data_IF_398760619454
#
_entry.id   IF_398760619454
#
_cell.length_a   1.000
_cell.length_b   1.000
_cell.length_c   1.000
_cell.angle_alpha   90.00
_cell.angle_beta   90.00
_cell.angle_gamma   90.00
#
_symmetry.space_group_name_H-M   'P 1'
#
loop_
_entity.id
_entity.type
_entity.pdbx_description
1 polymer ?
#
# COMPACT_ATOMS: atom_id res chain seq x y z
N UNK A 1 36.79 39.60 22.10
CA UNK A 1 37.45 40.00 23.05
C UNK A 1 37.74 38.94 24.37
N UNK A 2 38.79 38.91 24.54
CA UNK A 2 39.44 38.08 25.76
C UNK A 2 39.27 36.77 26.26
N UNK A 3 40.14 35.81 25.91
CA UNK A 3 40.28 34.83 26.29
C UNK A 3 40.49 34.54 27.87
N UNK A 4 40.21 33.65 28.46
CA UNK A 4 41.08 32.90 29.97
C UNK A 4 41.32 31.61 29.64
N UNK A 5 42.30 31.33 30.06
CA UNK A 5 43.24 30.25 29.85
C UNK A 5 43.51 29.93 31.14
N UNK A 6 43.71 28.44 31.98
CA UNK A 6 44.21 27.77 32.62
C UNK A 6 44.22 26.54 32.51
N UNK A 7 44.67 25.26 32.16
CA UNK A 7 46.06 24.60 32.59
C UNK A 7 45.86 23.89 34.00
N UNK A 8 46.06 22.68 34.36
CA UNK A 8 46.75 22.18 33.94
C UNK A 8 47.00 20.69 34.62
N UNK A 9 46.34 19.27 34.83
CA UNK A 9 47.32 18.25 35.08
C UNK A 9 46.91 17.08 34.28
N UNK A 10 47.99 16.25 33.58
CA UNK A 10 47.91 14.96 33.31
C UNK A 10 47.21 13.62 34.16
N UNK A 11 46.82 12.38 34.10
CA UNK A 11 47.77 11.26 33.81
C UNK A 11 46.52 9.89 33.47
N UNK A 12 47.12 9.20 32.03
CA UNK A 12 47.14 7.90 31.74
C UNK A 12 46.10 7.13 31.74
N UNK A 13 45.42 6.97 30.19
CA UNK A 13 45.64 5.50 29.82
C UNK A 13 44.51 4.76 30.58
N UNK A 14 43.26 4.53 29.58
CA UNK A 14 42.55 3.17 28.96
C UNK A 14 41.79 3.53 27.84
N UNK A 15 42.81 2.49 26.37
CA UNK A 15 42.27 2.65 25.32
C UNK A 15 40.77 1.96 25.53
N UNK A 16 40.40 2.54 24.90
CA UNK A 16 38.90 1.83 24.03
C UNK A 16 39.00 2.81 22.83
N UNK A 17 39.55 2.02 21.81
CA UNK A 17 38.94 2.20 20.34
C UNK A 17 37.18 1.73 20.22
N UNK A 18 36.79 3.00 20.97
CA UNK A 18 34.98 3.32 20.31
C UNK A 18 35.58 3.41 18.67
N UNK A 19 35.27 1.99 18.38
CA UNK A 19 35.01 2.28 16.38
C UNK A 19 33.29 3.18 16.86
N UNK A 20 33.05 4.00 16.24
CA UNK A 20 31.91 4.73 16.33
C UNK A 20 31.56 3.75 15.15
N UNK A 21 30.09 3.10 15.52
CA UNK A 21 28.75 3.08 14.65
C UNK A 21 28.53 3.91 13.81
N UNK A 22 29.34 4.42 13.13
CA UNK A 22 28.79 5.45 11.98
C UNK A 22 27.54 4.82 11.29
N UNK A 23 26.31 5.42 11.69
CA UNK A 23 24.77 4.69 10.94
C UNK A 23 25.03 4.72 9.89
N UNK A 24 25.41 3.14 9.62
CA UNK A 24 25.66 3.16 8.54
C UNK A 24 24.38 3.74 7.22
N UNK A 25 25.03 4.46 6.23
CA UNK A 25 24.82 5.58 5.58
C UNK A 25 23.56 4.56 4.27
N UNK A 26 22.12 4.53 4.18
CA UNK A 26 21.74 3.50 2.74
C UNK A 26 22.97 3.49 1.80
N UNK A 27 22.88 2.45 0.49
CA UNK A 27 24.08 2.58 -0.16
C UNK A 27 22.78 3.32 -1.52
N UNK A 28 24.28 4.02 -1.94
CA UNK A 28 23.53 5.01 -3.23
C UNK A 28 23.41 4.14 -4.85
N UNK A 29 24.21 2.56 -4.80
CA UNK A 29 23.82 1.80 -5.37
C UNK A 29 23.79 0.41 -4.58
N UNK A 30 22.26 0.15 -5.40
CA UNK A 30 21.93 -1.97 -4.82
C UNK A 30 22.22 -2.35 -6.15
N UNK A 31 22.81 -3.80 -6.42
CA UNK A 31 23.36 -4.32 -7.12
C UNK A 31 22.94 -5.90 -6.59
N UNK A 32 22.01 -6.32 -6.65
CA UNK A 32 21.57 -7.94 -6.20
C UNK A 32 21.30 -8.91 -7.23
N UNK A 33 21.48 -10.15 -7.40
CA UNK A 33 21.57 -11.12 -8.31
C UNK A 33 19.97 -12.03 -7.44
N UNK A 34 19.55 -12.33 -8.28
CA UNK A 34 18.07 -13.63 -7.70
C UNK A 34 19.34 -14.80 -6.84
N UNK A 35 18.76 -15.49 -5.93
CA UNK A 35 19.52 -16.80 -5.66
C UNK A 35 18.38 -17.30 -4.49
N UNK A 36 18.50 -18.62 -4.06
CA UNK A 36 18.01 -19.68 -3.46
C UNK A 36 17.83 -19.20 -1.96
N UNK A 37 18.24 -17.82 -1.55
CA UNK A 37 18.22 -17.13 -0.06
C UNK A 37 16.87 -16.32 -0.57
N UNK A 38 16.83 -15.72 -1.17
CA UNK A 38 15.52 -14.94 -1.49
C UNK A 38 14.37 -15.77 -1.77
N UNK A 39 13.32 -15.31 -1.01
CA UNK A 39 11.92 -15.80 -1.23
C UNK A 39 11.28 -14.45 -1.21
N UNK A 40 10.43 -14.72 -2.75
CA UNK A 40 9.17 -14.49 -2.73
C UNK A 40 8.08 -13.50 -1.84
N UNK A 41 7.65 -12.20 -2.00
CA UNK A 41 6.66 -12.06 -0.92
C UNK A 41 5.66 -12.34 -2.09
N UNK A 42 4.93 -12.94 -1.33
CA UNK A 42 3.58 -12.75 -2.01
C UNK A 42 2.63 -12.15 -2.07
N UNK A 43 2.04 -12.17 -3.54
CA UNK A 43 1.86 -10.92 -4.19
C UNK A 43 2.45 -9.77 -4.96
N UNK A 44 3.19 -10.31 -5.10
CA UNK A 44 4.46 -9.14 -5.54
C UNK A 44 5.36 -10.42 -6.75
N UNK A 45 6.27 -9.59 -6.89
CA UNK A 45 7.54 -9.97 -8.20
C UNK A 45 9.13 -9.18 -6.94
N UNK A 46 8.46 -9.52 -5.85
CA UNK A 46 9.84 -8.92 -5.25
C UNK A 46 10.33 -9.91 -4.14
N UNK A 47 11.70 -10.35 -3.72
CA UNK A 47 12.08 -11.91 -3.71
C UNK A 47 13.16 -10.51 -2.81
N UNK A 48 13.25 -11.25 -1.27
CA UNK A 48 13.78 -10.75 -0.28
C UNK A 48 14.51 -11.55 0.73
N UNK A 49 15.90 -11.39 1.95
CA UNK A 49 15.80 -12.25 2.54
C UNK A 49 15.45 -11.77 4.07
N UNK A 50 14.32 -12.25 4.84
CA UNK A 50 14.43 -11.56 6.34
C UNK A 50 14.44 -12.71 7.14
N UNK A 51 14.54 -12.36 8.37
CA UNK A 51 14.98 -12.94 9.47
C UNK A 51 13.84 -13.70 9.41
N UNK A 52 14.44 -14.93 10.54
CA UNK A 52 12.78 -16.36 10.50
C UNK A 52 11.55 -15.20 11.60
N UNK A 53 12.05 -14.84 12.07
CA UNK A 53 10.92 -14.00 13.22
C UNK A 53 9.73 -12.96 12.36
N UNK A 54 10.29 -12.93 11.28
CA UNK A 54 9.14 -11.94 9.97
C UNK A 54 8.27 -13.34 9.35
N UNK A 55 7.22 -12.90 10.05
CA UNK A 55 5.90 -13.03 9.15
C UNK A 55 5.08 -12.61 7.88
N UNK A 56 4.20 -13.82 6.98
CA UNK A 56 3.75 -12.84 6.21
C UNK A 56 2.09 -12.42 7.18
N UNK A 57 1.83 -11.43 6.53
CA UNK A 57 -0.21 -10.72 6.63
C UNK A 57 -0.13 -10.98 5.09
N UNK A 58 -0.59 -11.85 4.98
CA UNK A 58 -1.00 -12.00 2.98
C UNK A 58 -2.06 -10.87 2.33
N UNK A 59 -3.16 -10.46 3.38
CA UNK A 59 -4.24 -9.58 3.68
C UNK A 59 -3.66 -8.17 3.38
N UNK A 60 -2.50 -7.90 3.44
CA UNK A 60 -2.35 -6.20 4.06
C UNK A 60 -0.71 -6.77 2.97
N UNK A 61 -0.18 -7.83 1.95
CA UNK A 61 1.22 -7.99 1.48
C UNK A 61 2.58 -7.57 2.39
N UNK A 62 2.38 -8.03 3.78
CA UNK A 62 3.27 -7.56 4.64
C UNK A 62 3.85 -8.31 4.85
N UNK A 63 5.27 -8.51 5.34
CA UNK A 63 6.18 -9.18 6.29
C UNK A 63 5.82 -8.36 7.80
N UNK A 64 5.68 -9.09 8.67
CA UNK A 64 5.62 -8.34 10.08
C UNK A 64 6.45 -9.38 11.03
N UNK A 65 7.09 -8.49 11.88
CA UNK A 65 8.07 -9.04 12.88
C UNK A 65 7.47 -9.29 14.39
N UNK A 66 6.77 -8.00 14.35
CA UNK A 66 6.37 -8.01 15.80
C UNK A 66 5.10 -6.60 15.46
N UNK A 67 4.49 -6.46 16.84
CA UNK A 67 2.93 -5.36 16.16
C UNK A 67 3.62 -3.86 15.77
N UNK A 68 4.72 -3.38 16.07
CA UNK A 68 5.28 -2.50 15.56
C UNK A 68 6.57 -2.74 14.93
N UNK A 69 6.87 -3.33 14.11
CA UNK A 69 7.92 -3.60 13.25
C UNK A 69 7.47 -4.32 11.67
N UNK A 70 7.21 -3.82 10.57
CA UNK A 70 7.26 -4.43 9.41
C UNK A 70 7.27 -3.82 8.21
N UNK A 71 7.50 -4.54 7.11
CA UNK A 71 7.71 -4.01 5.56
C UNK A 71 6.23 -4.27 5.08
N UNK A 72 5.83 -3.66 4.14
CA UNK A 72 4.93 -3.60 3.06
C UNK A 72 5.12 -3.49 1.56
N UNK A 73 5.02 -4.17 0.50
CA UNK A 73 4.89 -4.17 -0.39
C UNK A 73 4.21 -3.16 -1.59
N UNK A 74 4.04 -2.18 -1.97
CA UNK A 74 3.22 -2.05 -3.21
C UNK A 74 3.61 -1.91 -4.66
N UNK A 75 3.08 -2.48 -5.71
CA UNK A 75 3.26 -2.22 -6.76
C UNK A 75 2.17 -1.29 -7.68
N UNK A 76 2.72 -0.53 -8.17
CA UNK A 76 1.60 0.32 -9.15
C UNK A 76 1.69 0.38 -10.60
N UNK A 77 1.18 -0.70 -11.37
CA UNK A 77 1.33 -1.37 -12.85
C UNK A 77 0.68 0.29 -13.43
N UNK A 78 1.06 0.44 -14.39
CA UNK A 78 0.51 1.52 -15.77
C UNK A 78 1.07 2.68 -14.83
N UNK A 79 2.14 2.86 -14.22
CA UNK A 79 2.52 4.40 -13.59
C UNK A 79 4.10 4.69 -13.95
N UNK A 80 4.15 5.99 -14.55
CA UNK A 80 5.31 6.23 -14.98
C UNK A 80 6.03 6.83 -13.76
N UNK A 81 7.39 6.12 -13.35
CA UNK A 81 8.00 6.41 -12.05
C UNK A 81 8.93 7.77 -12.16
N UNK A 82 9.08 8.32 -13.98
CA UNK A 82 9.51 9.53 -13.45
C UNK A 82 8.53 10.73 -12.81
N UNK A 83 7.47 10.41 -13.35
CA UNK A 83 6.42 11.35 -12.77
C UNK A 83 5.87 11.51 -11.25
N UNK A 84 5.90 9.81 -11.24
CA UNK A 84 5.33 9.65 -9.07
C UNK A 84 6.67 10.01 -8.50
N UNK A 85 7.56 10.30 -8.99
CA UNK A 85 9.11 10.94 -8.40
C UNK A 85 8.82 12.02 -7.70
N UNK A 86 8.25 12.83 -8.55
CA UNK A 86 7.84 14.13 -8.33
C UNK A 86 6.62 14.31 -7.43
N UNK A 87 6.06 13.19 -7.15
CA UNK A 87 5.35 12.92 -5.58
C UNK A 87 5.70 12.83 -4.42
N UNK A 88 7.28 12.11 -4.70
CA UNK A 88 7.91 12.01 -3.56
C UNK A 88 9.11 13.05 -3.14
N UNK A 89 9.16 13.83 -3.52
CA UNK A 89 10.00 14.94 -3.20
C UNK A 89 9.70 15.61 -1.35
N UNK A 90 10.73 15.56 -0.98
CA UNK A 90 10.76 16.27 0.38
C UNK A 90 9.44 17.34 0.47
N UNK A 91 9.52 18.12 -0.36
CA UNK A 91 8.56 19.34 -0.38
C UNK A 91 7.30 18.48 -0.82
N UNK A 92 7.05 17.30 -1.49
CA UNK A 92 5.65 17.17 -1.91
C UNK A 92 4.86 16.61 -0.58
N UNK A 93 6.02 15.76 0.15
CA UNK A 93 5.44 15.03 1.36
C UNK A 93 4.97 15.61 2.71
N UNK A 94 5.90 16.75 2.79
CA UNK A 94 5.55 17.94 3.50
C UNK A 94 4.78 18.71 3.54
N UNK A 95 3.90 18.99 2.28
CA UNK A 95 3.02 20.02 1.78
C UNK A 95 1.77 19.06 2.32
N UNK A 96 1.96 18.12 2.31
CA UNK A 96 0.67 16.62 2.62
C UNK A 96 0.47 16.51 4.02
N UNK A 97 1.65 17.83 4.89
CA UNK A 97 1.72 17.14 6.31
C UNK A 97 2.22 16.20 7.10
N UNK A 98 3.22 15.42 6.18
CA UNK A 98 4.13 14.63 7.02
C UNK A 98 5.54 15.11 6.99
N UNK A 99 6.70 14.53 7.33
CA UNK A 99 8.26 14.94 7.88
C UNK A 99 8.87 14.23 7.35
N UNK A 100 10.24 14.54 6.09
CA UNK A 100 10.74 13.60 5.94
C UNK A 100 12.28 14.19 6.22
N UNK A 101 13.47 13.13 6.88
CA UNK A 101 14.43 13.27 6.95
C UNK A 101 15.59 13.53 6.32
N UNK A 102 15.11 12.13 5.67
CA UNK A 102 16.43 11.72 4.39
C UNK A 102 15.00 11.53 3.01
N UNK A 103 15.60 12.21 2.11
CA UNK A 103 15.64 11.96 0.53
C UNK A 103 16.31 11.62 -0.36
N UNK A 104 16.81 10.32 -1.16
CA UNK A 104 18.07 10.59 -1.41
C UNK A 104 17.91 9.47 -2.84
N UNK A 105 18.29 9.89 -3.79
CA UNK A 105 18.05 9.10 -5.11
C UNK A 105 18.96 7.58 -4.94
N UNK A 106 18.56 6.98 -5.30
CA UNK A 106 19.28 5.41 -5.48
C UNK A 106 19.72 4.95 -7.09
N UNK A 107 20.14 4.02 -7.53
CA UNK A 107 20.06 3.12 -8.13
C UNK A 107 19.86 1.22 -8.04
N UNK A 108 18.66 1.22 -8.46
CA UNK A 108 18.34 -0.19 -7.36
C UNK A 108 18.57 -1.28 -9.15
N UNK A 109 19.08 -2.42 -9.28
CA UNK A 109 19.20 -3.52 -10.31
C UNK A 109 18.84 -2.89 -11.54
N UNK A 110 19.32 -1.51 -12.02
CA UNK A 110 19.75 -0.65 -13.41
C UNK A 110 18.03 0.16 -13.80
N UNK A 111 17.12 0.20 -12.36
CA UNK A 111 16.41 0.94 -12.50
C UNK A 111 16.87 2.07 -11.09
N UNK A 112 16.25 4.02 -12.11
CA UNK A 112 16.05 4.83 -10.76
C UNK A 112 15.04 4.41 -9.91
N UNK A 113 15.61 5.03 -8.75
CA UNK A 113 15.67 4.86 -7.21
C UNK A 113 15.04 6.27 -6.45
N UNK A 114 14.74 5.85 -5.41
CA UNK A 114 14.52 7.21 -4.13
C UNK A 114 14.28 6.75 -2.76
N UNK A 115 15.51 6.44 -1.87
CA UNK A 115 15.23 5.83 -1.00
C UNK A 115 14.94 7.21 -0.04
N UNK A 116 13.86 6.95 1.04
CA UNK A 116 13.30 7.75 1.72
C UNK A 116 13.33 7.68 3.72
N UNK A 117 13.22 8.38 4.83
CA UNK A 117 13.08 8.33 5.60
C UNK A 117 12.88 9.31 6.75
N UNK A 118 11.80 9.08 7.85
CA UNK A 118 11.24 10.01 8.54
C UNK A 118 10.73 9.42 9.54
N UNK A 119 9.84 10.74 9.97
CA UNK A 119 8.69 10.37 11.26
C UNK A 119 7.27 9.87 10.58
N UNK A 120 6.58 8.60 11.01
CA UNK A 120 5.72 8.37 11.08
C UNK A 120 4.28 9.29 11.02
N UNK A 121 3.22 9.20 11.57
CA UNK A 121 1.82 10.02 11.47
C UNK A 121 1.46 9.72 12.70
N UNK A 122 1.87 8.41 13.21
CA UNK A 122 2.10 7.68 14.47
C UNK A 122 3.06 8.03 15.16
N UNK A 123 2.88 8.66 16.42
CA UNK A 123 4.06 9.21 16.87
C UNK A 123 4.98 7.87 17.63
N UNK A 124 6.28 8.64 17.62
CA UNK A 124 6.93 7.75 18.28
C UNK A 124 7.77 6.39 17.08
N UNK A 125 7.12 6.92 16.09
CA UNK A 125 7.21 5.49 14.67
C UNK A 125 8.15 5.91 13.89
N UNK A 126 8.96 5.68 12.80
CA UNK A 126 9.63 6.24 12.11
C UNK A 126 9.38 5.54 10.50
N UNK A 127 9.04 5.52 9.94
CA UNK A 127 9.01 5.38 8.30
C UNK A 127 10.28 5.35 7.82
N UNK A 128 10.31 3.94 6.47
CA UNK A 128 11.18 3.97 5.98
C UNK A 128 10.81 3.79 4.39
N UNK A 129 11.52 3.71 3.53
CA UNK A 129 10.70 3.66 1.83
C UNK A 129 11.56 3.58 0.84
N UNK A 130 11.70 2.61 0.41
CA UNK A 130 12.29 2.33 -1.30
C UNK A 130 11.68 2.36 -2.47
N UNK A 131 11.36 3.75 -3.03
CA UNK A 131 10.39 3.34 -4.32
C UNK A 131 11.60 3.37 -5.73
N UNK A 132 11.13 2.35 -6.77
CA UNK A 132 12.00 2.46 -7.78
C UNK A 132 10.64 2.18 -8.96
N UNK A 133 11.03 2.20 -10.13
CA UNK A 133 10.75 1.88 -11.44
C UNK A 133 11.03 1.89 -12.77
N UNK A 134 9.91 2.03 -13.89
CA UNK A 134 10.33 2.82 -15.00
C UNK A 134 9.03 3.45 -15.42
N UNK A 135 9.04 3.72 -17.29
CA UNK A 135 7.98 4.15 -17.41
C UNK A 135 6.51 3.58 -17.37
N UNK A 136 6.58 2.23 -17.11
CA UNK A 136 5.42 1.02 -16.77
C UNK A 136 5.17 0.49 -15.42
N UNK A 137 5.70 0.95 -14.74
CA UNK A 137 5.11 0.56 -13.00
C UNK A 137 6.07 1.37 -12.12
N UNK A 138 5.76 1.14 -11.24
CA UNK A 138 6.11 1.89 -9.47
C UNK A 138 6.36 0.84 -8.32
N UNK A 139 7.25 0.41 -7.74
CA UNK A 139 7.55 -0.24 -6.61
C UNK A 139 7.81 0.07 -5.73
N UNK A 140 6.98 -0.09 -4.45
CA UNK A 140 7.54 0.98 -2.93
C UNK A 140 7.54 -0.28 -2.07
N UNK A 141 8.99 0.22 -1.70
CA UNK A 141 8.85 -1.09 -0.16
C UNK A 141 8.75 0.16 1.26
N UNK A 142 7.54 -0.38 1.46
CA UNK A 142 7.49 0.33 2.89
C UNK A 142 7.91 0.20 4.49
N UNK A 143 8.67 0.29 5.47
CA UNK A 143 8.63 0.02 6.26
C UNK A 143 8.55 0.83 7.19
N UNK A 144 7.99 0.22 8.69
CA UNK A 144 7.77 0.86 9.90
C UNK A 144 8.47 0.24 11.46
N UNK A 145 8.98 0.69 12.28
CA UNK A 145 9.71 0.43 13.59
C UNK A 145 9.52 1.39 14.25
N UNK A 146 9.51 1.28 15.57
CA UNK A 146 9.86 2.44 16.26
C UNK A 146 11.22 3.15 16.32
N UNK A 147 10.69 4.33 17.02
CA UNK A 147 12.07 5.41 16.19
C UNK A 147 13.65 5.03 16.82
N UNK A 148 13.28 4.67 18.42
CA UNK A 148 14.42 4.53 19.29
C UNK A 148 15.28 2.83 18.83
N UNK A 149 13.95 1.85 18.24
CA UNK A 149 14.78 0.37 17.63
C UNK A 149 15.46 0.81 16.28
N UNK A 150 17.03 1.02 16.53
CA UNK A 150 17.73 0.92 15.43
C UNK A 150 18.23 -0.27 15.15
N UNK A 151 17.70 -1.14 15.99
CA UNK A 151 17.85 -2.72 15.17
C UNK A 151 17.16 -3.12 14.16
N UNK A 152 15.93 -2.88 14.56
CA UNK A 152 14.53 -2.76 13.44
C UNK A 152 14.74 -1.99 12.16
N UNK A 153 15.36 -0.78 12.23
CA UNK A 153 15.60 -0.57 11.04
C UNK A 153 16.77 -0.20 10.28
N UNK A 154 17.73 -1.08 11.08
CA UNK A 154 18.94 -1.59 10.14
C UNK A 154 18.35 -3.26 9.90
N UNK A 155 17.94 -4.04 10.33
CA UNK A 155 17.13 -5.01 10.00
C UNK A 155 16.39 -4.41 8.57
N UNK A 156 15.46 -3.80 8.13
CA UNK A 156 14.42 -2.83 7.02
C UNK A 156 15.38 -2.62 5.87
N UNK A 157 16.41 -1.64 6.27
CA UNK A 157 17.48 -1.58 5.70
C UNK A 157 18.00 -2.38 4.66
N UNK A 158 18.25 -3.32 5.38
CA UNK A 158 19.18 -4.49 5.26
C UNK A 158 18.49 -5.37 3.95
N UNK A 159 16.90 -5.43 4.96
CA UNK A 159 15.72 -5.93 3.60
C UNK A 159 15.63 -5.32 2.38
N UNK A 160 15.95 -4.09 2.49
CA UNK A 160 15.68 -3.20 1.50
C UNK A 160 16.76 -3.35 0.10
N UNK A 161 17.79 -3.45 0.62
CA UNK A 161 19.27 -3.12 -0.13
C UNK A 161 19.67 -4.78 -0.37
N UNK A 162 18.87 -5.21 0.09
CA UNK A 162 19.19 -7.07 -0.32
C UNK A 162 18.43 -7.85 -1.49
N UNK A 163 17.29 -7.06 -1.42
CA UNK A 163 16.11 -7.01 -1.96
C UNK A 163 16.40 -7.37 -3.70
N UNK A 164 15.49 -7.88 -4.48
CA UNK A 164 15.42 -8.23 -5.90
C UNK A 164 14.31 -8.66 -6.27
N UNK A 165 14.05 -7.30 -7.00
CA UNK A 165 12.58 -7.50 -8.09
C UNK A 165 12.68 -7.90 -9.43
N UNK A 166 11.52 -9.24 -10.07
CA UNK A 166 12.11 -9.60 -11.37
C UNK A 166 10.73 -9.42 -11.49
N UNK A 167 11.11 -8.35 -12.95
CA UNK A 167 10.01 -8.07 -13.76
C UNK A 167 9.74 -9.02 -14.78
N UNK A 168 10.64 -9.96 -14.91
CA UNK A 168 10.08 -11.28 -15.61
C UNK A 168 8.62 -12.17 -15.02
N UNK A 169 8.92 -11.93 -13.87
CA UNK A 169 8.54 -12.81 -12.88
C UNK A 169 6.97 -13.04 -13.64
N UNK A 170 6.36 -14.21 -13.77
CA UNK A 170 5.17 -14.61 -14.23
C UNK A 170 3.75 -14.69 -13.24
N UNK A 171 3.40 -13.43 -12.64
CA UNK A 171 2.81 -13.37 -11.18
C UNK A 171 1.37 -13.45 -11.82
N UNK A 172 0.52 -14.54 -10.95
CA UNK A 172 -0.97 -14.78 -11.29
C UNK A 172 -1.62 -13.57 -10.05
N UNK A 173 -2.12 -12.77 -10.69
CA UNK A 173 -2.77 -11.29 -10.26
C UNK A 173 -3.58 -11.53 -9.53
N UNK A 174 -4.50 -12.81 -9.26
CA UNK A 174 -5.48 -13.29 -7.99
C UNK A 174 -4.74 -14.63 -7.20
N UNK A 175 -3.91 -14.13 -6.84
CA UNK A 175 -3.05 -15.92 -6.34
C UNK A 175 -3.31 -15.53 -4.72
N UNK A 176 -3.65 -14.07 -4.39
CA UNK A 176 -4.40 -13.26 -3.05
C UNK A 176 -5.56 -13.13 -3.21
N UNK A 177 -6.41 -13.82 -3.95
CA UNK A 177 -7.75 -13.58 -3.91
C UNK A 177 -8.34 -14.47 -2.84
N UNK A 178 -8.67 -14.28 -1.85
CA UNK A 178 -9.79 -15.45 -1.12
C UNK A 178 -11.12 -15.59 -1.44
N UNK A 179 -11.50 -15.15 -2.61
CA UNK A 179 -12.95 -14.92 -3.00
C UNK A 179 -13.01 -16.07 -4.34
N UNK A 180 -14.10 -16.11 -4.75
CA UNK A 180 -14.93 -16.13 -6.25
C UNK A 180 -16.20 -15.39 -6.45
N UNK A 181 -16.40 -15.14 -7.87
CA UNK A 181 -17.80 -14.55 -8.13
C UNK A 181 -17.71 -14.70 -9.20
N UNK A 182 -18.81 -14.49 -9.91
CA UNK A 182 -19.45 -14.97 -11.56
C UNK A 182 -18.81 -13.26 -12.10
N UNK A 183 -17.99 -13.19 -12.77
CA UNK A 183 -17.33 -12.47 -13.43
C UNK A 183 -18.21 -12.12 -15.05
N UNK A 184 -19.51 -12.78 -15.36
CA UNK A 184 -20.32 -12.89 -16.53
C UNK A 184 -21.50 -11.86 -16.27
N UNK A 185 -21.85 -11.89 -15.09
CA UNK A 185 -22.91 -11.01 -14.61
C UNK A 185 -22.76 -9.59 -15.06
N UNK A 186 -21.48 -8.78 -15.67
CA UNK A 186 -20.86 -7.60 -15.47
C UNK A 186 -20.39 -7.48 -16.91
N UNK A 187 -19.89 -8.63 -17.04
CA UNK A 187 -18.57 -8.80 -18.08
C UNK A 187 -17.58 -8.08 -18.26
N UNK A 188 -17.08 -7.55 -17.00
CA UNK A 188 -16.07 -6.58 -17.01
C UNK A 188 -14.93 -7.60 -16.60
N UNK A 189 -13.71 -7.15 -17.53
CA UNK A 189 -12.87 -7.70 -17.32
C UNK A 189 -11.55 -7.34 -15.93
N UNK A 190 -10.61 -8.39 -15.72
CA UNK A 190 -9.59 -8.01 -14.94
C UNK A 190 -8.76 -6.58 -15.73
N UNK A 191 -8.65 -6.07 -15.01
CA UNK A 191 -7.69 -4.49 -15.87
C UNK A 191 -6.35 -4.53 -14.61
N UNK A 192 -6.41 -4.74 -12.92
CA UNK A 192 -5.51 -4.19 -12.78
C UNK A 192 -5.43 -4.76 -11.07
N UNK A 193 -4.29 -5.05 -10.64
CA UNK A 193 -4.56 -5.30 -8.98
C UNK A 193 -3.26 -4.42 -8.13
N UNK A 194 -3.66 -4.41 -7.15
CA UNK A 194 -2.45 -3.31 -5.89
C UNK A 194 -2.88 -4.04 -4.43
N UNK A 195 -1.52 -4.81 -4.65
CA UNK A 195 -1.91 -5.41 -3.56
C UNK A 195 -3.01 -6.08 -3.53
N UNK A 196 -3.57 -6.58 -2.33
CA UNK A 196 -5.25 -7.27 -2.44
C UNK A 196 -6.10 -6.88 -3.13
N UNK A 197 -6.04 -5.37 -3.50
CA UNK A 197 -7.11 -5.11 -3.87
C UNK A 197 -6.86 -5.06 -5.66
N UNK A 198 -8.71 -5.61 -6.16
CA UNK A 198 -8.23 -6.29 -7.52
C UNK A 198 -9.34 -5.81 -8.26
N UNK A 199 -8.95 -4.85 -9.39
CA UNK A 199 -9.71 -3.92 -10.06
C UNK A 199 -10.40 -4.38 -11.35
N UNK A 200 -11.40 -4.29 -12.11
CA UNK A 200 -12.41 -4.54 -12.88
C UNK A 200 -13.01 -3.43 -13.84
N UNK A 201 -12.98 -3.35 -14.95
CA UNK A 201 -13.45 -2.62 -15.70
C UNK A 201 -14.23 -3.34 -17.11
N UNK A 202 -14.78 -2.58 -18.29
CA UNK A 202 -15.28 -3.33 -18.86
C UNK A 202 -14.01 -3.59 -20.18
N UNK A 203 -13.13 -3.18 -20.22
CA UNK A 203 -12.26 -3.41 -21.07
C UNK A 203 -10.48 -3.95 -20.71
N UNK A 204 -11.01 -3.90 -19.49
CA UNK A 204 -9.80 -4.22 -18.47
C UNK A 204 -8.51 -3.97 -18.27
N UNK A 205 -7.12 -4.01 -18.93
CA UNK A 205 -6.45 -3.09 -19.31
C UNK A 205 -5.92 -1.86 -19.64
N UNK A 206 -7.15 -2.41 -20.92
CA UNK A 206 -6.94 -0.88 -21.93
C UNK A 206 -8.17 0.26 -21.64
N UNK A 207 -8.36 0.31 -20.46
CA UNK A 207 -8.86 1.72 -19.75
C UNK A 207 -8.74 1.85 -18.80
N UNK A 208 -7.32 1.17 -18.38
CA UNK A 208 -6.56 2.19 -17.30
C UNK A 208 -5.81 3.43 -17.93
N UNK A 209 -5.26 3.28 -19.44
CA UNK A 209 -4.75 3.91 -19.87
C UNK A 209 -5.94 5.39 -20.56
N UNK A 210 -6.89 5.82 -20.52
CA UNK A 210 -8.07 6.46 -20.46
C UNK A 210 -8.16 7.17 -19.49
N UNK A 211 -8.83 8.34 -19.82
CA UNK A 211 -9.38 9.51 -18.86
C UNK A 211 -10.64 8.81 -18.13
N UNK A 212 -10.25 8.64 -16.80
CA UNK A 212 -11.23 8.04 -15.61
C UNK A 212 -12.77 8.63 -15.58
N UNK A 213 -12.80 9.59 -15.74
CA UNK A 213 -14.37 10.43 -15.44
C UNK A 213 -15.45 9.98 -15.71
N UNK A 214 -15.55 8.94 -16.99
CA UNK A 214 -16.86 8.29 -17.36
C UNK A 214 -16.80 6.65 -17.84
N UNK A 215 -15.41 6.03 -16.95
CA UNK A 215 -15.35 4.83 -16.69
C UNK A 215 -15.90 3.84 -15.30
N UNK A 216 -17.54 3.24 -15.54
CA UNK A 216 -17.97 2.26 -14.49
C UNK A 216 -16.78 1.29 -14.25
N UNK A 217 -16.72 0.73 -13.20
CA UNK A 217 -15.04 0.24 -12.25
C UNK A 217 -16.13 -0.07 -11.08
N UNK A 218 -15.47 -1.77 -11.19
CA UNK A 218 -15.59 -1.84 -9.70
C UNK A 218 -14.26 -2.58 -8.84
N UNK A 219 -14.02 -2.82 -7.66
CA UNK A 219 -13.12 -3.56 -7.02
C UNK A 219 -13.51 -4.56 -5.81
N UNK A 220 -12.17 -5.19 -5.74
CA UNK A 220 -12.37 -6.38 -4.63
C UNK A 220 -11.12 -6.12 -3.47
N UNK A 221 -11.29 -6.04 -2.31
CA UNK A 221 -10.32 -6.31 -1.17
C UNK A 221 -10.53 -7.26 -0.51
N UNK A 222 -9.75 -7.49 0.26
CA UNK A 222 -9.97 -8.46 1.55
C UNK A 222 -9.02 -7.60 2.64
N UNK A 223 -10.11 -7.40 3.76
CA UNK A 223 -9.36 -6.60 5.11
C UNK A 223 -9.24 -7.46 5.76
N UNK A 224 -8.54 -7.14 7.30
CA UNK A 224 -9.17 -8.11 8.56
C UNK A 224 -9.38 -6.76 9.32
N UNK A 225 -10.99 -7.88 9.91
CA UNK A 225 -11.71 -7.51 10.66
C UNK A 225 -12.13 -8.18 11.21
N UNK A 226 -11.75 -8.48 12.90
CA UNK A 226 -11.99 -9.14 14.15
C UNK A 226 -13.88 -9.36 14.47
N UNK A 227 -14.63 -8.28 13.90
CA UNK A 227 -15.77 -8.69 14.44
C UNK A 227 -16.61 -8.10 13.19
N UNK A 228 -17.98 -8.03 12.56
CA UNK A 228 -18.94 -7.83 11.70
C UNK A 228 -18.98 -6.02 11.89
N UNK A 229 -18.70 -5.69 13.19
CA UNK A 229 -19.28 -4.75 13.64
C UNK A 229 -17.72 -3.40 13.35
N UNK A 230 -16.85 -3.95 12.94
CA UNK A 230 -15.51 -3.73 12.72
C UNK A 230 -15.52 -3.61 11.33
N UNK A 231 -16.16 -4.41 10.66
CA UNK A 231 -16.27 -4.61 9.32
C UNK A 231 -16.99 -3.11 8.76
N UNK A 232 -17.86 -3.03 9.35
CA UNK A 232 -19.00 -2.04 9.32
C UNK A 232 -18.25 -0.64 9.22
N UNK A 233 -17.31 -0.35 10.34
CA UNK A 233 -16.67 0.84 10.91
C UNK A 233 -16.10 0.93 9.43
N UNK A 234 -15.08 0.12 9.20
CA UNK A 234 -13.95 0.17 7.98
C UNK A 234 -15.02 0.66 6.76
N UNK A 235 -16.10 -0.32 6.43
CA UNK A 235 -16.39 0.54 5.12
C UNK A 235 -17.25 2.19 5.40
N UNK A 236 -18.02 2.63 6.23
CA UNK A 236 -17.91 3.88 7.29
C UNK A 236 -17.16 4.68 7.05
N UNK A 237 -15.86 4.43 7.40
CA UNK A 237 -14.58 5.40 7.66
C UNK A 237 -14.10 5.29 6.15
N UNK A 238 -14.23 4.23 5.05
CA UNK A 238 -14.01 4.42 3.33
C UNK A 238 -14.67 5.42 2.89
N UNK A 239 -16.42 5.57 3.38
CA UNK A 239 -17.31 6.34 2.77
C UNK A 239 -17.26 8.43 3.20
N UNK A 240 -16.52 8.24 4.59
CA UNK A 240 -16.11 9.38 5.22
C UNK A 240 -15.28 10.07 4.38
N UNK A 241 -14.41 9.18 3.56
CA UNK A 241 -12.97 9.74 3.20
C UNK A 241 -13.54 10.47 1.16
N UNK A 242 -14.92 10.23 1.04
CA UNK A 242 -15.02 11.32 -0.40
C UNK A 242 -15.41 12.21 0.21
N UNK A 243 -16.12 13.33 0.93
CA UNK A 243 -16.76 14.22 1.63
C UNK A 243 -14.80 14.76 1.88
N UNK A 244 -14.04 14.55 2.40
CA UNK A 244 -12.95 14.86 2.46
C UNK A 244 -11.81 15.40 0.96
N UNK A 245 -12.55 14.26 -0.37
CA UNK A 245 -11.53 14.40 -1.44
C UNK A 245 -12.63 15.87 -2.07
N UNK A 246 -13.45 16.19 -1.69
CA UNK A 246 -14.88 17.36 -2.50
C UNK A 246 -16.13 16.58 -2.83
N UNK A 247 -16.46 15.54 -2.43
CA UNK A 247 -16.99 14.52 -3.20
C UNK A 247 -18.40 14.37 -2.58
N UNK A 248 -19.55 15.54 -2.87
CA UNK A 248 -20.62 15.66 -2.72
C UNK A 248 -21.53 14.16 -2.58
N UNK A 249 -21.94 13.65 -1.16
CA UNK A 249 -22.63 13.01 -0.76
C UNK A 249 -24.42 12.98 -1.11
N UNK A 250 -25.11 12.21 -1.73
CA UNK A 250 -26.63 12.00 -1.36
C UNK A 250 -27.38 11.00 -1.47
N UNK A 251 -28.93 10.61 -0.69
CA UNK A 251 -29.78 9.46 -1.24
C UNK A 251 -28.62 8.60 -0.27
N UNK A 252 -28.13 8.26 0.71
CA UNK A 252 -27.39 7.61 1.13
C UNK A 252 -27.93 6.39 1.67
N UNK A 253 -28.21 4.85 1.23
CA UNK A 253 -29.11 3.81 1.64
C UNK A 253 -28.25 2.80 2.46
N UNK A 254 -28.61 2.82 4.07
CA UNK A 254 -27.32 1.81 4.70
C UNK A 254 -28.58 0.79 5.00
N UNK A 255 -28.17 -0.94 4.62
CA UNK A 255 -28.50 -1.95 5.26
C UNK A 255 -27.75 -3.24 5.77
N UNK A 256 -28.34 -3.76 6.31
CA UNK A 256 -27.93 -5.24 6.78
C UNK A 256 -28.26 -5.79 5.83
N UNK A 257 -27.36 -6.97 5.79
CA UNK A 257 -27.74 -7.93 5.13
C UNK A 257 -27.31 -9.15 5.04
N UNK A 258 -27.33 -10.80 4.44
CA UNK A 258 -26.53 -11.87 4.19
C UNK A 258 -26.24 -12.21 3.07
N UNK A 259 -24.86 -12.21 2.95
CA UNK A 259 -24.86 -13.17 1.12
C UNK A 259 -23.90 -14.44 1.45
N UNK A 260 -24.66 -15.10 0.82
CA UNK A 260 -24.47 -17.19 0.96
C UNK A 260 -24.38 -17.08 2.77
N UNK A 261 -25.06 -16.96 3.25
CA UNK A 261 -24.94 -17.21 4.69
C UNK A 261 -24.00 -16.46 5.87
N UNK A 262 -23.40 -15.19 5.28
CA UNK A 262 -22.64 -14.67 5.47
C UNK A 262 -23.34 -13.26 6.48
N UNK A 263 -23.02 -12.74 7.58
CA UNK A 263 -23.13 -11.20 7.47
C UNK A 263 -22.57 -9.96 6.37
N UNK A 264 -22.99 -9.47 6.46
CA UNK A 264 -22.72 -8.32 5.25
C UNK A 264 -23.93 -6.71 5.48
N UNK A 265 -22.70 -6.06 5.54
CA UNK A 265 -23.26 -4.71 5.24
C UNK A 265 -23.28 -3.91 4.13
N UNK A 266 -24.75 -3.45 3.31
CA UNK A 266 -24.59 -2.53 2.07
C UNK A 266 -24.90 -1.16 2.12
N UNK A 267 -24.33 -0.34 0.78
CA UNK A 267 -24.37 0.77 0.80
C UNK A 267 -24.45 1.26 -0.21
N UNK A 268 -25.50 2.19 -0.40
CA UNK A 268 -25.76 2.76 -1.76
C UNK A 268 -25.71 4.22 -1.56
N UNK A 269 -24.98 5.20 -2.53
CA UNK A 269 -24.66 6.10 -2.55
C UNK A 269 -25.02 7.38 -3.85
N UNK A 270 -25.44 8.21 -4.07
CA UNK A 270 -25.74 9.30 -5.04
C UNK A 270 -24.16 10.36 -4.83
N UNK A 271 -23.41 10.29 -5.48
CA UNK A 271 -22.03 10.96 -5.76
C UNK A 271 -22.25 12.34 -6.77
N UNK A 272 -21.72 13.61 -6.32
CA UNK A 272 -21.40 14.50 -7.67
C UNK A 272 -19.51 14.73 -6.93
N UNK A 273 -19.18 14.74 -8.18
CA UNK A 273 -17.62 15.51 -8.17
C UNK A 273 -17.56 16.70 -8.34
N UNK A 274 -16.57 17.44 -7.90
CA UNK A 274 -16.42 19.21 -8.39
C UNK A 274 -17.10 19.82 -9.69
N UNK A 275 -17.33 19.31 -10.63
CA UNK A 275 -17.82 19.09 -11.89
C UNK A 275 -18.70 18.88 -12.20
N UNK A 276 -19.44 18.08 -10.67
CA UNK A 276 -20.89 18.05 -10.92
C UNK A 276 -21.09 16.88 -11.95
N UNK A 277 -20.31 16.02 -12.14
CA UNK A 277 -20.79 14.42 -13.06
C UNK A 277 -21.46 13.99 -11.69
N UNK A 278 -22.32 13.30 -11.84
CA UNK A 278 -23.05 12.36 -11.16
C UNK A 278 -22.83 11.05 -11.04
N UNK A 279 -22.72 10.17 -9.87
CA UNK A 279 -22.32 8.70 -9.89
C UNK A 279 -22.73 7.91 -8.76
N UNK A 280 -23.29 6.72 -8.86
CA UNK A 280 -24.09 5.95 -7.84
C UNK A 280 -22.51 4.89 -7.89
N UNK A 281 -22.80 5.21 -6.36
CA UNK A 281 -21.75 4.10 -5.60
C UNK A 281 -22.61 2.98 -4.81
N UNK A 282 -22.28 1.76 -5.06
CA UNK A 282 -22.75 0.64 -4.49
C UNK A 282 -21.31 -0.41 -3.94
N UNK A 283 -21.69 -0.40 -2.51
CA UNK A 283 -20.49 -0.53 -1.77
C UNK A 283 -21.26 -1.95 -0.50
N UNK A 284 -20.38 -2.90 -0.28
CA UNK A 284 -20.88 -3.96 -0.12
C UNK A 284 -19.47 -4.49 1.20
N UNK A 285 -19.30 -4.73 2.28
CA UNK A 285 -18.77 -5.60 2.82
C UNK A 285 -19.18 -6.99 3.49
N UNK A 286 -18.80 -8.14 3.65
CA UNK A 286 -18.76 -9.53 3.82
C UNK A 286 -18.21 -10.07 4.74
N UNK A 287 -18.82 -10.17 5.74
CA UNK A 287 -17.76 -10.70 6.88
C UNK A 287 -17.79 -11.62 7.16
N UNK A 288 -16.27 -12.86 7.42
CA UNK A 288 -16.08 -13.93 8.10
C UNK A 288 -15.06 -14.43 8.52
N UNK A 289 -15.08 -14.84 9.40
CA UNK A 289 -14.33 -15.01 11.14
C UNK A 289 -13.54 -13.56 11.38
N UNK A 290 -12.68 -13.78 10.95
CA UNK A 290 -11.58 -12.28 11.13
C UNK A 290 -10.99 -11.56 10.31
N UNK A 291 -11.95 -11.64 8.82
CA UNK A 291 -11.62 -11.22 7.49
C UNK A 291 -13.23 -10.64 7.12
N UNK A 292 -12.89 -9.76 5.91
CA UNK A 292 -14.05 -9.06 5.09
C UNK A 292 -13.34 -8.79 3.78
N UNK A 293 -14.08 -9.20 2.95
CA UNK A 293 -14.04 -8.63 1.80
C UNK A 293 -15.66 -7.54 1.62
N UNK A 294 -14.34 -6.42 1.07
CA UNK A 294 -14.69 -5.24 0.43
C UNK A 294 -15.01 -5.31 -1.20
N UNK A 295 -16.50 -4.75 -1.39
CA UNK A 295 -16.60 -4.64 -2.55
C UNK A 295 -16.75 -3.21 -3.02
N UNK A 296 -16.38 -2.14 -3.70
CA UNK A 296 -16.78 -1.25 -4.26
C UNK A 296 -16.76 -0.73 -5.13
N UNK A 297 -17.84 -0.35 -5.78
CA UNK A 297 -18.41 0.05 -7.66
C UNK A 297 -18.64 1.09 -7.87
N UNK A 298 -18.36 1.47 -8.68
CA UNK A 298 -18.75 2.98 -8.91
C UNK A 298 -19.86 2.97 -10.56
N UNK A 299 -20.33 3.71 -10.60
CA UNK A 299 -21.67 3.74 -11.99
C UNK A 299 -22.03 4.89 -12.01
N UNK A 300 -20.68 4.85 -13.18
CA UNK A 300 -20.71 7.33 -13.87
C UNK A 300 -22.29 7.13 -15.01
N UNK A 301 -22.20 5.72 -15.54
CA UNK A 301 -23.47 5.70 -16.28
C UNK A 301 -25.07 6.23 -15.49
N UNK A 302 -25.37 6.12 -15.23
CA UNK A 302 -26.61 6.68 -14.20
C UNK A 302 -27.53 5.53 -13.69
N UNK A 303 -27.10 4.28 -12.99
CA UNK A 303 -27.55 3.05 -12.87
C UNK A 303 -27.48 2.04 -13.46
N UNK A 304 -26.88 1.97 -14.66
CA UNK A 304 -27.04 1.23 -15.48
C UNK A 304 -26.42 -0.24 -15.25
N UNK A 305 -25.34 -0.36 -14.08
CA UNK A 305 -24.40 -1.32 -13.66
C UNK A 305 -25.08 -1.32 -12.67
N UNK A 306 -25.25 -0.30 -11.66
CA UNK A 306 -25.95 -1.01 -10.18
C UNK A 306 -26.97 -1.90 -9.66
N UNK A 307 -27.55 -2.22 -10.81
CA UNK A 307 -28.27 -4.28 -10.25
C UNK A 307 -26.92 -4.99 -10.81
N UNK A 308 -26.28 -4.94 -11.63
CA UNK A 308 -25.14 -5.88 -12.41
C UNK A 308 -24.45 -6.08 -10.91
N UNK A 309 -23.89 -4.77 -10.50
CA UNK A 309 -23.05 -5.04 -9.30
C UNK A 309 -23.83 -5.58 -7.96
N UNK A 310 -24.86 -5.12 -7.67
CA UNK A 310 -25.44 -6.25 -6.31
C UNK A 310 -25.74 -7.78 -7.00
N UNK A 311 -26.05 -8.23 -8.46
CA UNK A 311 -25.83 -9.29 -8.52
C UNK A 311 -24.33 -9.83 -8.52
N UNK A 312 -23.77 -9.10 -9.18
CA UNK A 312 -22.20 -9.67 -8.99
C UNK A 312 -21.85 -10.04 -7.58
N UNK A 313 -22.01 -8.80 -6.56
CA UNK A 313 -22.08 -9.31 -5.04
C UNK A 313 -22.79 -10.37 -4.78
N UNK A 314 -23.89 -11.01 -4.94
CA UNK A 314 -24.43 -12.39 -4.58
C UNK A 314 -23.92 -13.45 -4.87
N UNK A 315 -23.22 -13.12 -5.54
CA UNK A 315 -22.14 -14.25 -6.41
C UNK A 315 -21.10 -14.97 -5.56
N UNK A 316 -20.64 -13.74 -4.77
CA UNK A 316 -18.95 -13.99 -4.05
C UNK A 316 -19.23 -15.14 -3.01
N UNK A 317 -18.02 -15.95 -3.51
CA UNK A 317 -17.91 -17.31 -2.39
C UNK A 317 -16.64 -16.98 -2.09
N UNK A 318 -16.80 -17.38 -0.60
CA UNK A 318 -15.97 -16.91 0.45
C UNK A 318 -15.12 -18.06 1.19
#
# INVERSE_FOLDING_TARGET
MRQFTFAILFISCIGFSFCSSGQESFPDKIMVAKSDKLKRVKGTRLFVSTPDNYKPIESMVRMQRDDNTYFQVLEIPNTNFLEYKGSLTKEAIESKGAKVDIDKPVKYNGFDAIYFSGPSKTDGETKLGLAFGDQDFVVMLVGVCKTPDKTAMDELNKIFSTSYYDKSFDLNPLELASFKFDGSITGFKYASSMGNVFIYTPNGKEDLNKQQDDLPIFQFSTIEAPTFSKAKEFLDYTISRYSVQGIQMSDITKKDISINGNPAYEVTIKAKDANNNTTSLYQVIIHKGTKAILFLGSDTKNGKWLDKFKATVQSIQL
#
